data_IF_665151161997
#
_entry.id   IF_665151161997
#
_cell.length_a   1.000
_cell.length_b   1.000
_cell.length_c   1.000
_cell.angle_alpha   90.00
_cell.angle_beta   90.00
_cell.angle_gamma   90.00
#
_symmetry.space_group_name_H-M   'P 1'
#
loop_
_entity.id
_entity.type
_entity.pdbx_description
1 polymer ?
#
# COMPACT_ATOMS: atom_id res chain seq x y z
N UNK A 1 25.47 11.54 6.22
CA UNK A 1 24.94 10.21 5.20
C UNK A 1 23.53 11.08 6.11
N UNK A 2 22.16 10.87 5.35
CA UNK A 2 20.93 11.06 5.57
C UNK A 2 20.45 10.43 6.92
N UNK A 3 19.68 10.31 7.84
CA UNK A 3 18.89 9.78 8.63
C UNK A 3 17.76 8.63 8.29
N UNK A 4 17.44 8.45 6.98
CA UNK A 4 16.63 8.12 6.44
C UNK A 4 15.33 9.25 5.89
N UNK A 5 14.63 8.86 4.79
CA UNK A 5 13.96 9.52 4.56
C UNK A 5 12.80 10.56 5.09
N UNK A 6 12.98 10.43 6.41
CA UNK A 6 12.19 11.01 7.11
C UNK A 6 12.43 12.19 7.69
N UNK A 7 13.68 12.13 8.51
CA UNK A 7 15.02 13.18 8.70
C UNK A 7 15.43 14.09 7.74
N UNK A 8 15.34 13.66 6.60
CA UNK A 8 15.82 14.52 5.19
C UNK A 8 14.57 15.42 5.45
N UNK A 9 13.09 15.07 4.91
CA UNK A 9 12.06 16.18 5.03
C UNK A 9 12.13 16.98 5.89
N UNK A 10 12.09 16.41 7.75
CA UNK A 10 11.97 17.49 8.63
C UNK A 10 13.12 18.37 9.22
N UNK A 11 14.41 17.50 8.70
CA UNK A 11 15.52 18.75 8.36
C UNK A 11 15.49 19.60 7.47
N UNK A 12 14.68 19.12 6.46
CA UNK A 12 14.44 20.61 5.20
C UNK A 12 13.25 21.65 5.62
N UNK A 13 12.49 20.76 6.64
CA UNK A 13 11.25 21.85 6.95
C UNK A 13 11.73 22.80 7.89
N UNK A 14 12.77 22.28 8.86
CA UNK A 14 13.12 23.03 9.59
C UNK A 14 14.06 24.38 9.61
N UNK A 15 15.03 23.87 8.48
CA UNK A 15 15.71 25.09 7.47
C UNK A 15 14.89 25.82 6.98
N UNK A 16 13.94 25.35 6.61
CA UNK A 16 12.81 26.41 5.73
C UNK A 16 12.07 27.14 6.80
N UNK A 17 12.13 27.31 8.11
CA UNK A 17 11.51 27.71 9.24
C UNK A 17 10.28 27.06 9.56
N UNK A 18 10.10 25.52 9.09
CA UNK A 18 9.00 25.04 9.55
C UNK A 18 7.99 24.98 8.67
N UNK A 19 8.32 24.63 7.75
CA UNK A 19 7.40 25.26 6.45
C UNK A 19 6.85 23.66 5.91
N UNK A 20 5.33 23.79 6.32
CA UNK A 20 5.04 22.38 5.88
C UNK A 20 4.73 22.43 4.30
N UNK A 21 5.16 23.47 3.51
CA UNK A 21 5.26 23.30 1.98
C UNK A 21 6.91 24.10 1.10
N UNK A 22 7.21 22.74 0.77
CA UNK A 22 8.24 23.47 -0.32
C UNK A 22 8.94 22.66 -1.58
N UNK A 23 9.61 23.41 -2.13
CA UNK A 23 10.22 22.65 -3.51
C UNK A 23 11.30 21.44 -3.11
N UNK A 24 11.39 20.40 -4.29
CA UNK A 24 12.20 19.91 -3.88
C UNK A 24 12.67 19.05 -5.57
N UNK A 25 13.50 18.42 -5.79
CA UNK A 25 13.76 18.12 -6.63
C UNK A 25 14.29 16.03 -6.38
N UNK A 26 12.98 15.27 -6.83
CA UNK A 26 12.89 13.82 -6.19
C UNK A 26 12.53 12.98 -8.07
N UNK A 27 13.26 12.40 -7.96
CA UNK A 27 13.25 10.90 -8.77
C UNK A 27 13.54 11.70 -10.40
N UNK A 28 14.36 12.63 -10.48
CA UNK A 28 14.68 13.31 -11.78
C UNK A 28 13.63 14.56 -12.32
N UNK A 29 12.66 14.59 -11.17
CA UNK A 29 11.29 15.50 -11.56
C UNK A 29 11.56 16.90 -9.92
N UNK A 30 11.10 18.37 -11.09
CA UNK A 30 10.38 18.98 -9.50
C UNK A 30 9.09 18.42 -8.99
N UNK A 31 9.30 18.40 -7.68
CA UNK A 31 8.34 18.15 -6.66
C UNK A 31 8.09 19.15 -5.54
N UNK A 32 6.91 18.86 -5.09
CA UNK A 32 6.65 19.94 -4.29
C UNK A 32 6.35 18.90 -3.14
N UNK A 33 6.90 18.82 -1.76
CA UNK A 33 6.32 18.36 -0.30
C UNK A 33 5.42 19.10 0.35
N UNK A 34 4.44 18.24 0.52
CA UNK A 34 2.89 18.92 1.33
C UNK A 34 2.71 18.52 2.54
N UNK A 35 2.66 18.95 3.65
CA UNK A 35 2.68 18.26 4.86
C UNK A 35 1.43 19.21 5.58
N UNK A 36 0.39 18.48 6.17
CA UNK A 36 -0.02 19.12 7.16
C UNK A 36 -1.87 18.92 7.01
N UNK A 37 -2.51 17.99 8.13
CA UNK A 37 -3.97 17.41 7.29
C UNK A 37 -4.66 18.48 6.98
N UNK A 38 -4.68 19.98 7.00
CA UNK A 38 -5.80 21.16 6.17
C UNK A 38 -5.09 20.90 4.40
N UNK A 39 -3.34 20.57 3.95
CA UNK A 39 -3.51 21.33 2.32
C UNK A 39 -3.75 19.36 2.11
N UNK A 40 -3.34 18.35 2.36
CA UNK A 40 -3.53 17.18 2.45
C UNK A 40 -4.92 17.02 2.34
N UNK A 41 -5.82 17.41 3.10
CA UNK A 41 -7.35 17.65 3.05
C UNK A 41 -8.00 18.47 1.51
N UNK A 42 -7.03 19.18 1.50
CA UNK A 42 -7.46 20.30 0.07
C UNK A 42 -6.57 19.35 -0.65
N UNK A 43 -6.13 18.75 -1.02
CA UNK A 43 -5.85 17.76 -1.63
C UNK A 43 -6.19 16.59 -2.05
N UNK A 44 -6.95 15.93 -1.71
CA UNK A 44 -7.51 14.57 -1.60
C UNK A 44 -8.94 15.40 -1.88
N UNK A 45 -9.70 16.34 -1.50
CA UNK A 45 -11.24 16.97 -1.66
C UNK A 45 -10.74 17.45 -3.67
N UNK A 46 -9.62 17.86 -3.83
CA UNK A 46 -9.86 18.03 -5.23
C UNK A 46 -9.50 16.92 -6.42
N UNK A 47 -9.10 15.71 -5.54
CA UNK A 47 -9.06 14.58 -6.29
C UNK A 47 -10.32 13.97 -5.88
N UNK A 48 -10.77 13.41 -5.07
CA UNK A 48 -12.19 12.93 -4.89
C UNK A 48 -13.34 13.54 -4.72
N UNK A 49 -13.87 14.46 -4.74
CA UNK A 49 -14.48 15.60 -4.49
C UNK A 49 -14.83 16.86 -6.04
N UNK A 50 -15.97 16.72 -6.42
CA UNK A 50 -16.36 17.51 -7.73
C UNK A 50 -15.96 18.86 -6.69
N UNK A 51 -15.56 20.40 -7.45
CA UNK A 51 -15.68 21.33 -6.59
C UNK A 51 -15.57 22.18 -7.70
N UNK A 52 -16.70 23.40 -7.65
CA UNK A 52 -16.73 24.38 -8.64
C UNK A 52 -15.40 24.75 -9.01
N UNK A 53 -14.22 25.11 -8.09
CA UNK A 53 -12.91 25.82 -7.82
C UNK A 53 -12.07 24.44 -8.75
N UNK A 54 -12.05 24.03 -8.96
CA UNK A 54 -10.76 22.85 -9.19
C UNK A 54 -11.72 21.91 -10.81
N UNK A 55 -12.76 22.64 -11.43
CA UNK A 55 -13.08 21.48 -12.49
C UNK A 55 -13.98 20.11 -11.66
N UNK A 56 -14.00 18.92 -13.14
CA UNK A 56 -14.60 18.34 -13.06
C UNK A 56 -13.70 16.98 -11.96
N UNK A 57 -14.15 16.37 -11.10
CA UNK A 57 -13.13 16.11 -9.93
C UNK A 57 -12.04 14.96 -11.11
N UNK A 58 -10.86 14.89 -11.41
CA UNK A 58 -9.77 13.93 -11.74
C UNK A 58 -9.32 13.31 -10.88
N UNK A 59 -8.94 11.65 -11.13
CA UNK A 59 -8.61 10.38 -10.62
C UNK A 59 -7.07 11.02 -10.83
N UNK A 60 -6.39 12.20 -9.92
CA UNK A 60 -4.58 12.04 -10.08
C UNK A 60 -4.63 11.01 -9.31
N UNK A 61 -4.00 9.73 -9.94
CA UNK A 61 -3.47 8.77 -9.27
C UNK A 61 -2.31 9.04 -8.66
N UNK A 62 -1.44 9.57 -7.75
CA UNK A 62 -0.59 10.30 -6.90
C UNK A 62 0.99 9.65 -7.27
N UNK A 63 0.87 8.63 -7.91
CA UNK A 63 2.11 8.00 -8.11
C UNK A 63 2.39 7.18 -9.83
N UNK A 64 2.02 7.97 -10.50
CA UNK A 64 2.77 8.20 -11.98
C UNK A 64 4.44 7.75 -11.78
N UNK A 65 4.99 7.00 -10.97
CA UNK A 65 6.46 6.42 -11.33
C UNK A 65 6.72 5.76 -12.32
N UNK A 66 6.94 6.63 -13.58
CA UNK A 66 7.82 5.63 -14.37
C UNK A 66 6.78 4.72 -15.33
N UNK A 67 6.76 3.70 -15.63
CA UNK A 67 5.99 2.89 -16.21
C UNK A 67 4.95 1.76 -15.97
N UNK A 68 4.38 2.99 -14.45
CA UNK A 68 3.82 1.77 -13.65
C UNK A 68 2.87 0.74 -14.39
N UNK A 69 2.28 0.62 -15.75
CA UNK A 69 1.46 -0.01 -15.93
C UNK A 69 2.37 -1.98 -15.92
N UNK A 70 3.83 -1.70 -16.04
CA UNK A 70 4.21 -3.02 -15.81
C UNK A 70 4.20 -3.53 -14.51
N UNK A 71 4.60 -2.46 -13.51
CA UNK A 71 4.27 -2.74 -12.14
C UNK A 71 3.38 -3.19 -11.79
N UNK A 72 2.27 -2.94 -12.08
CA UNK A 72 1.34 -2.58 -11.31
C UNK A 72 0.00 -3.06 -12.13
N UNK A 73 0.62 -3.49 -13.13
CA UNK A 73 -1.01 -3.81 -14.47
C UNK A 73 -1.34 -2.78 -15.02
N UNK A 74 -1.80 -2.98 -16.20
CA UNK A 74 -3.08 -2.00 -16.93
C UNK A 74 -4.39 -1.74 -16.37
N UNK A 75 -4.62 -3.10 -15.95
CA UNK A 75 -6.09 -2.84 -15.40
C UNK A 75 -5.83 -3.00 -13.89
N UNK A 76 -5.43 -1.83 -13.25
CA UNK A 76 -5.28 -1.85 -11.95
C UNK A 76 -6.16 -0.63 -11.57
N UNK A 77 -6.83 -0.66 -10.68
CA UNK A 77 -7.07 0.71 -9.79
C UNK A 77 -6.33 1.67 -10.08
N UNK A 78 -5.00 1.59 -9.86
CA UNK A 78 -3.78 2.51 -10.10
C UNK A 78 -3.63 3.33 -11.89
N UNK A 79 -3.83 2.43 -12.83
CA UNK A 79 -4.00 2.82 -14.18
C UNK A 79 -5.37 3.79 -14.74
N UNK A 80 -6.77 3.46 -13.78
CA UNK A 80 -7.87 4.33 -14.11
C UNK A 80 -7.39 5.71 -13.30
N UNK A 81 -7.44 6.51 -14.80
CA UNK A 81 -6.96 8.47 -14.72
C UNK A 81 -8.16 9.24 -15.28
N UNK A 82 -9.14 8.18 -15.94
CA UNK A 82 -10.25 9.60 -17.18
C UNK A 82 -11.40 9.52 -16.33
N UNK A 83 -12.12 7.83 -15.80
CA UNK A 83 -13.01 7.82 -15.77
C UNK A 83 -13.64 7.67 -13.99
N UNK A 84 -13.71 8.80 -13.48
CA UNK A 84 -14.52 8.64 -11.98
C UNK A 84 -15.43 7.49 -11.72
N UNK A 85 -15.90 7.23 -12.95
CA UNK A 85 -17.09 6.29 -12.23
C UNK A 85 -16.22 4.75 -12.61
N UNK A 86 -15.48 4.63 -13.11
CA UNK A 86 -14.82 2.94 -13.83
C UNK A 86 -14.09 3.19 -11.87
N UNK A 87 -12.76 4.45 -11.60
CA UNK A 87 -12.24 4.11 -10.38
C UNK A 87 -13.26 4.10 -8.96
N UNK A 88 -14.59 4.31 -9.21
CA UNK A 88 -15.30 3.89 -7.81
C UNK A 88 -16.09 2.41 -7.69
N UNK A 89 -15.82 2.11 -8.93
CA UNK A 89 -16.33 1.14 -9.64
C UNK A 89 -15.12 -0.07 -8.92
N UNK A 90 -13.89 0.11 -8.97
CA UNK A 90 -12.85 -0.14 -8.84
C UNK A 90 -12.85 -0.66 -7.45
N UNK A 91 -12.84 0.82 -6.64
CA UNK A 91 -13.12 0.63 -5.51
C UNK A 91 -13.74 0.28 -4.33
N UNK A 92 -15.12 -0.11 -5.03
CA UNK A 92 -16.01 -0.44 -4.31
C UNK A 92 -15.59 -2.40 -4.46
N UNK A 93 -14.93 -2.28 -5.70
CA UNK A 93 -14.73 -3.65 -5.81
C UNK A 93 -13.75 -4.49 -4.55
N UNK A 94 -12.78 -3.80 -4.36
CA UNK A 94 -12.34 -3.43 -3.69
C UNK A 94 -12.46 -3.91 -2.06
N UNK A 95 -13.48 -2.44 -2.14
CA UNK A 95 -14.23 -2.68 -0.71
C UNK A 95 -15.00 -3.68 -0.19
N UNK A 96 -15.62 -4.76 -1.42
CA UNK A 96 -16.29 -5.79 -0.96
C UNK A 96 -15.38 -6.46 0.14
N UNK A 97 -14.38 -6.94 -0.48
CA UNK A 97 -13.25 -7.88 0.42
C UNK A 97 -12.85 -7.57 2.04
N UNK A 98 -12.97 -6.32 2.02
CA UNK A 98 -13.14 -5.27 3.23
C UNK A 98 -14.34 -5.32 3.98
N UNK A 99 -15.47 -5.72 3.73
CA UNK A 99 -17.09 -5.76 4.18
C UNK A 99 -17.01 -6.56 5.43
N UNK A 100 -18.34 -6.09 6.68
CA UNK A 100 -18.16 -6.83 7.72
C UNK A 100 -18.39 -8.30 7.50
N UNK A 101 -19.00 -8.81 6.66
CA UNK A 101 -19.52 -9.94 6.22
C UNK A 101 -18.77 -10.71 5.69
N UNK A 102 -17.77 -10.12 5.23
CA UNK A 102 -15.96 -10.92 4.40
C UNK A 102 -15.26 -10.83 5.71
N UNK A 103 -14.53 -9.78 6.65
CA UNK A 103 -14.06 -9.54 7.86
C UNK A 103 -14.75 -11.00 8.98
N UNK A 104 -16.01 -10.89 8.82
CA UNK A 104 -16.61 -11.91 9.84
C UNK A 104 -15.95 -13.34 9.47
N UNK A 105 -16.29 -13.71 8.04
CA UNK A 105 -16.18 -15.04 7.37
C UNK A 105 -14.41 -15.07 7.52
N UNK A 106 -13.82 -14.43 7.69
CA UNK A 106 -12.44 -14.33 7.47
C UNK A 106 -11.97 -14.79 8.99
N UNK A 107 -13.08 -14.36 10.14
CA UNK A 107 -12.19 -14.27 11.55
C UNK A 107 -11.79 -15.50 12.12
N UNK A 108 -12.43 -16.50 12.00
CA UNK A 108 -12.13 -18.01 12.04
C UNK A 108 -10.77 -18.50 11.80
N UNK A 109 -10.56 -18.26 10.65
CA UNK A 109 -9.11 -18.37 9.66
C UNK A 109 -8.11 -17.26 10.68
N UNK A 110 -8.24 -16.00 11.02
CA UNK A 110 -7.23 -15.39 11.47
C UNK A 110 -7.07 -16.14 12.61
N UNK A 111 -8.08 -16.18 13.55
CA UNK A 111 -7.50 -16.64 15.15
C UNK A 111 -7.30 -17.98 14.45
N UNK A 112 -7.33 -18.83 13.58
CA UNK A 112 -6.77 -20.21 14.18
C UNK A 112 -5.42 -20.28 13.12
N UNK A 113 -4.83 -18.99 12.30
CA UNK A 113 -3.78 -19.00 11.73
C UNK A 113 -2.70 -18.52 13.25
N UNK A 114 -3.68 -17.28 13.64
CA UNK A 114 -2.88 -16.62 15.19
C UNK A 114 -2.82 -17.60 15.88
N UNK A 115 -3.25 -18.51 16.33
CA UNK A 115 -3.19 -19.14 16.86
C UNK A 115 -1.70 -20.49 16.44
N UNK A 116 -1.97 -21.05 15.40
CA UNK A 116 -0.61 -22.09 14.76
C UNK A 116 0.36 -20.87 15.18
N UNK A 117 0.16 -19.70 14.54
CA UNK A 117 1.74 -18.99 14.67
C UNK A 117 2.37 -19.06 16.41
N UNK A 118 1.32 -18.49 17.43
CA UNK A 118 1.99 -18.57 18.39
C UNK A 118 2.35 -20.21 19.03
N UNK A 119 1.64 -20.61 18.52
CA UNK A 119 1.99 -22.56 18.63
C UNK A 119 3.31 -22.64 18.38
N UNK A 120 3.84 -22.69 16.94
CA UNK A 120 5.36 -22.54 16.63
C UNK A 120 6.55 -21.77 17.13
N UNK A 121 6.03 -20.49 17.53
CA UNK A 121 6.71 -20.12 18.63
C UNK A 121 6.97 -20.02 19.76
N UNK A 122 6.04 -20.60 20.45
CA UNK A 122 6.27 -21.55 22.12
C UNK A 122 6.80 -22.64 21.35
N UNK A 123 6.85 -23.57 20.40
CA UNK A 123 7.54 -24.73 20.68
C UNK A 123 9.21 -24.14 19.93
N UNK A 124 9.43 -23.71 19.87
CA UNK A 124 10.76 -22.89 19.25
C UNK A 124 11.61 -22.31 20.36
N UNK A 125 12.62 -23.57 20.25
CA UNK A 125 14.00 -23.51 20.84
C UNK A 125 15.10 -22.40 20.71
N UNK A 126 14.42 -20.84 20.43
CA UNK A 126 15.41 -20.15 20.36
C UNK A 126 14.88 -18.42 20.12
N UNK A 127 15.28 -17.58 19.96
CA UNK A 127 14.84 -16.08 20.09
C UNK A 127 14.12 -16.49 18.60
N UNK A 128 13.03 -15.48 18.55
CA UNK A 128 11.86 -15.72 17.35
C UNK A 128 11.87 -14.20 16.77
N UNK A 129 12.07 -13.69 15.54
CA UNK A 129 11.83 -13.18 15.29
C UNK A 129 10.50 -12.61 14.83
N UNK A 130 9.60 -11.20 15.59
CA UNK A 130 8.55 -10.87 15.72
C UNK A 130 8.04 -10.54 14.11
N UNK A 131 9.13 -10.06 13.38
CA UNK A 131 8.89 -9.64 12.46
C UNK A 131 8.31 -10.62 10.51
N UNK A 132 9.14 -12.13 11.22
CA UNK A 132 8.89 -13.08 10.17
C UNK A 132 7.59 -14.39 10.43
N UNK A 133 7.05 -13.54 11.94
CA UNK A 133 5.79 -14.03 12.31
C UNK A 133 4.85 -13.61 11.91
N UNK A 134 4.76 -12.10 12.04
CA UNK A 134 4.21 -10.68 11.58
C UNK A 134 3.81 -11.15 9.78
N UNK A 135 4.87 -11.34 9.18
CA UNK A 135 5.04 -11.37 7.92
C UNK A 135 4.09 -12.60 7.25
N UNK A 136 4.47 -13.74 7.93
CA UNK A 136 3.99 -14.98 7.54
C UNK A 136 2.42 -15.41 7.75
N UNK A 137 2.16 -14.27 9.20
CA UNK A 137 0.44 -13.98 9.32
C UNK A 137 0.23 -13.81 8.35
N UNK A 138 0.37 -12.02 7.93
CA UNK A 138 -0.33 -11.11 6.91
C UNK A 138 -0.46 -11.66 5.56
N UNK A 139 0.44 -12.51 5.27
CA UNK A 139 0.73 -13.43 4.15
C UNK A 139 -0.45 -14.08 3.85
N UNK A 140 -0.80 -14.58 4.69
CA UNK A 140 -1.87 -15.87 4.78
C UNK A 140 -3.61 -14.84 4.41
N UNK A 141 -3.06 -13.88 5.80
CA UNK A 141 -4.46 -13.21 5.57
C UNK A 141 -4.65 -12.37 3.93
N UNK A 142 -3.40 -12.23 3.37
CA UNK A 142 -3.77 -11.66 2.22
C UNK A 142 -4.22 -12.75 1.20
N UNK A 143 -3.44 -13.63 0.96
CA UNK A 143 -3.98 -14.45 -0.29
C UNK A 143 -5.64 -15.16 0.21
N UNK A 144 -5.95 -15.59 1.43
CA UNK A 144 -7.52 -15.97 1.78
C UNK A 144 -8.82 -15.12 1.82
N UNK A 145 -8.28 -13.72 2.43
CA UNK A 145 -9.31 -12.75 2.68
C UNK A 145 -9.50 -12.16 1.76
N UNK A 146 -8.15 -11.36 1.01
CA UNK A 146 -8.41 -10.22 -0.22
C UNK A 146 -8.09 -10.64 -1.29
N UNK A 147 -7.31 -11.77 -1.44
CA UNK A 147 -7.55 -12.33 -2.88
C UNK A 147 -8.08 -13.82 -3.37
N UNK A 148 -8.87 -14.41 -2.28
CA UNK A 148 -9.89 -15.40 -2.13
C UNK A 148 -9.37 -16.51 -2.30
N UNK A 149 -8.12 -17.01 -2.63
CA UNK A 149 -7.17 -17.84 -3.10
C UNK A 149 -7.01 -19.08 -1.96
N UNK A 150 -7.45 -20.27 -2.26
CA UNK A 150 -7.42 -21.61 -1.50
C UNK A 150 -6.36 -22.36 -1.99
N UNK A 151 -4.88 -21.57 -1.07
CA UNK A 151 -3.87 -22.38 -1.41
C UNK A 151 -3.80 -23.70 -0.56
N UNK A 152 -3.72 -25.18 -1.08
CA UNK A 152 -3.59 -26.09 -0.17
C UNK A 152 -2.18 -26.68 -0.09
N UNK A 153 -1.39 -26.39 -0.30
CA UNK A 153 -0.04 -27.04 0.10
C UNK A 153 1.04 -26.07 0.49
N UNK A 154 1.42 -26.55 1.01
CA UNK A 154 2.92 -25.90 1.77
C UNK A 154 3.65 -24.92 1.11
N UNK A 155 3.88 -25.95 -0.56
CA UNK A 155 4.60 -25.59 -1.63
C UNK A 155 3.92 -24.25 -2.32
N UNK A 156 2.69 -24.59 -2.49
CA UNK A 156 1.50 -23.34 -3.37
C UNK A 156 2.13 -22.40 -2.73
N UNK A 157 1.79 -22.37 -1.05
CA UNK A 157 2.18 -20.68 -0.27
C UNK A 157 3.52 -20.72 -0.35
N UNK A 158 4.44 -21.20 -0.07
CA UNK A 158 6.04 -20.90 -0.55
C UNK A 158 6.30 -20.23 -2.30
N UNK A 159 5.60 -20.53 -3.36
CA UNK A 159 5.97 -20.20 -4.17
C UNK A 159 5.26 -18.67 -4.47
N UNK A 160 3.74 -18.40 -4.19
CA UNK A 160 3.55 -17.40 -4.20
C UNK A 160 4.07 -16.46 -2.85
N UNK A 161 4.88 -16.47 -1.98
CA UNK A 161 5.17 -15.64 -1.58
C UNK A 161 6.67 -15.35 -2.10
N UNK A 162 7.15 -16.28 -2.58
CA UNK A 162 8.72 -16.31 -3.46
C UNK A 162 8.38 -15.03 -4.28
N UNK A 163 7.14 -15.80 -5.53
CA UNK A 163 6.91 -14.58 -6.26
C UNK A 163 6.19 -13.24 -5.56
N UNK A 164 5.50 -12.82 -5.14
CA UNK A 164 5.43 -11.63 -4.26
C UNK A 164 6.45 -11.41 -3.68
N UNK A 165 7.42 -11.25 -2.94
CA UNK A 165 8.92 -10.88 -2.74
C UNK A 165 9.45 -10.70 -3.83
N UNK A 166 9.66 -11.17 -5.27
CA UNK A 166 9.92 -11.22 -6.26
C UNK A 166 9.41 -10.05 -7.10
N UNK A 167 8.63 -9.73 -7.08
CA UNK A 167 7.72 -8.75 -7.84
C UNK A 167 7.98 -7.17 -6.70
N UNK A 168 7.58 -7.72 -5.79
CA UNK A 168 7.95 -6.58 -4.60
C UNK A 168 9.72 -6.07 -4.72
N UNK A 169 10.48 -6.60 -4.85
CA UNK A 169 11.96 -6.18 -4.96
C UNK A 169 12.33 -5.76 -6.49
N UNK A 170 11.34 -5.36 -7.97
CA UNK A 170 11.68 -5.44 -8.85
C UNK A 170 10.57 -4.03 -8.61
N UNK A 171 9.90 -3.98 -7.85
CA UNK A 171 9.23 -2.00 -7.67
C UNK A 171 10.05 -1.65 -7.22
N UNK A 172 10.63 -2.27 -5.83
CA UNK A 172 11.56 -1.22 -5.18
C UNK A 172 13.26 -0.93 -6.04
N UNK A 173 13.61 -1.92 -6.86
CA UNK A 173 14.91 -1.28 -8.24
C UNK A 173 14.39 -0.56 -9.14
N UNK A 174 12.92 -0.95 -8.94
CA UNK A 174 12.27 0.31 -10.45
C UNK A 174 12.22 1.57 -10.12
N UNK A 175 12.01 1.89 -8.65
CA UNK A 175 11.57 3.51 -8.13
C UNK A 175 12.67 4.08 -7.62
N UNK A 176 14.34 3.25 -6.94
CA UNK A 176 15.25 3.54 -6.26
C UNK A 176 16.42 3.87 -7.23
#
# INVERSE_FOLDING_TARGET
>A
MFGGFDDFFLERSKSLGKSSLFKLYSFGRPSVMVAGSRRIKSLLDREFKASPAAGPGQVNQVAIVGNSDMLLGKDSLQSVTESKEEYKSFQRLVGQSMSPKALSEAMQALQKTAECSIKSMIDWEGSVKAVDVLHKFTMDIAWRQIEGLDLKTEDEVEKFIQELQTWSNSILNYIL
#
